data_IF_270439906328
#
_entry.id   IF_270439906328
#
_cell.length_a   1.000
_cell.length_b   1.000
_cell.length_c   1.000
_cell.angle_alpha   90.00
_cell.angle_beta   90.00
_cell.angle_gamma   90.00
#
_symmetry.space_group_name_H-M   'P 1'
#
loop_
_entity.id
_entity.type
_entity.pdbx_description
1 polymer ?
#
# COMPACT_ATOMS: atom_id res chain seq x y z
N UNK A 1 14.48 -16.53 3.16
CA UNK A 1 13.46 -15.85 2.76
C UNK A 1 13.99 -14.51 2.31
N UNK A 2 13.61 -14.04 1.15
CA UNK A 2 14.19 -12.81 0.58
C UNK A 2 13.80 -11.23 1.05
N UNK A 3 14.25 -10.80 2.16
CA UNK A 3 13.60 -9.31 2.67
C UNK A 3 14.18 -8.44 1.53
N UNK A 4 13.50 -8.41 0.49
CA UNK A 4 13.26 -7.52 -0.71
C UNK A 4 12.63 -6.92 -0.30
N UNK A 5 13.28 -5.08 -0.06
CA UNK A 5 12.57 -3.74 0.74
C UNK A 5 11.46 -3.69 -0.64
N UNK A 6 10.19 -3.12 -0.34
CA UNK A 6 9.05 -2.64 -1.38
C UNK A 6 8.24 -1.53 -0.67
N UNK A 7 7.71 -0.71 -1.59
CA UNK A 7 7.08 0.05 -0.81
C UNK A 7 5.55 -0.36 -1.47
N UNK A 8 4.50 0.20 -0.76
CA UNK A 8 3.26 0.10 -1.33
C UNK A 8 2.77 1.67 -1.62
N UNK A 9 1.82 1.82 -2.53
CA UNK A 9 1.18 2.75 -2.77
C UNK A 9 -0.18 2.42 -3.50
N UNK A 10 -1.23 3.79 -3.23
CA UNK A 10 -2.39 3.46 -3.53
C UNK A 10 -2.85 4.01 -5.10
N UNK A 11 -3.49 3.76 -5.48
CA UNK A 11 -3.67 3.90 -6.91
C UNK A 11 -4.68 5.53 -6.03
N UNK A 12 -4.42 7.15 -7.20
CA UNK A 12 -5.10 8.10 -7.18
C UNK A 12 -6.59 8.18 -5.62
N UNK A 13 -5.62 9.05 -5.00
CA UNK A 13 -4.21 9.82 -4.74
C UNK A 13 -3.56 8.79 -4.83
N UNK A 14 -2.08 9.59 -4.65
CA UNK A 14 -1.21 8.64 -4.52
C UNK A 14 -0.67 8.91 -3.11
N UNK A 15 -1.28 7.80 -2.43
CA UNK A 15 -0.81 7.46 -0.79
C UNK A 15 0.28 6.11 -0.62
N UNK A 16 1.07 6.83 -0.01
CA UNK A 16 1.99 5.72 0.42
C UNK A 16 1.34 4.98 1.53
N UNK A 17 1.50 3.76 1.79
CA UNK A 17 0.92 2.60 2.87
C UNK A 17 1.57 2.25 3.93
N UNK A 18 1.94 3.31 4.55
CA UNK A 18 2.99 3.26 5.98
C UNK A 18 2.71 2.71 6.91
N UNK A 19 0.92 2.48 7.16
CA UNK A 19 0.59 2.42 8.22
C UNK A 19 0.26 1.15 8.16
N UNK A 20 0.88 -0.40 8.58
CA UNK A 20 0.04 -1.81 8.59
C UNK A 20 -1.09 -1.87 9.46
N UNK A 21 -1.65 -1.33 10.36
CA UNK A 21 -2.41 -1.49 11.83
C UNK A 21 -3.33 -0.65 10.81
N UNK A 22 -3.61 -0.10 10.02
CA UNK A 22 -4.88 0.95 9.64
C UNK A 22 -5.76 -0.63 8.73
N UNK A 23 -6.96 -0.07 9.27
CA UNK A 23 -7.92 -1.36 8.09
C UNK A 23 -8.32 -0.81 6.99
N UNK A 24 -8.66 -1.80 6.09
CA UNK A 24 -8.63 -1.55 4.31
C UNK A 24 -9.81 -0.61 4.58
N UNK A 25 -10.63 -0.35 5.23
CA UNK A 25 -11.33 0.28 4.94
C UNK A 25 -11.22 2.01 5.32
N UNK A 26 -11.10 1.85 6.52
CA UNK A 26 -10.42 3.51 6.69
C UNK A 26 -8.94 3.77 6.11
N UNK A 27 -8.38 3.11 5.61
CA UNK A 27 -7.57 3.17 4.34
C UNK A 27 -7.79 3.62 2.92
N UNK A 28 -9.12 3.59 2.97
CA UNK A 28 -10.05 3.40 1.58
C UNK A 28 -9.75 2.85 0.06
N UNK A 29 -8.97 1.66 0.92
CA UNK A 29 -8.53 0.78 0.21
C UNK A 29 -9.17 -0.53 -0.67
N UNK A 30 -11.08 -0.60 -0.07
CA UNK A 30 -11.58 -1.44 -0.30
C UNK A 30 -12.19 -1.21 -2.19
N UNK A 31 -11.68 -2.13 -2.84
CA UNK A 31 -11.81 -2.38 -4.32
C UNK A 31 -11.11 -1.12 -5.12
N UNK A 32 -9.80 -0.36 -4.06
CA UNK A 32 -8.63 -0.24 -5.37
C UNK A 32 -7.61 -0.65 -5.30
N UNK A 33 -6.79 0.02 -6.53
CA UNK A 33 -5.53 -0.65 -7.07
C UNK A 33 -4.48 -0.53 -5.44
N UNK A 34 -3.53 -1.32 -5.58
CA UNK A 34 -2.44 -1.15 -5.09
C UNK A 34 -1.24 -1.40 -5.81
N UNK A 35 -0.35 -0.49 -5.67
CA UNK A 35 1.13 -0.84 -6.70
C UNK A 35 1.91 -0.65 -5.63
N UNK A 36 2.45 -2.16 -5.79
CA UNK A 36 4.10 -2.72 -5.50
C UNK A 36 4.53 -2.29 -6.10
N UNK A 37 5.59 -1.60 -5.68
CA UNK A 37 7.29 -1.08 -5.87
C UNK A 37 8.14 -1.19 -5.40
N UNK A 38 9.34 -2.50 -6.11
CA UNK A 38 10.45 -2.62 -5.36
C UNK A 38 11.36 -2.16 -5.32
N UNK A 39 12.47 -2.19 -4.50
CA UNK A 39 13.79 -1.75 -5.03
C UNK A 39 14.55 -2.47 -5.15
#
# INVERSE_FOLDING_TARGET
MSTRSYVLNTSFPPKPLTDESQTLQDAGLLNAVVIQKFE
#
